data_IF_429608712544
#
_entry.id   IF_429608712544
#
_cell.length_a   1.000
_cell.length_b   1.000
_cell.length_c   1.000
_cell.angle_alpha   90.00
_cell.angle_beta   90.00
_cell.angle_gamma   90.00
#
_symmetry.space_group_name_H-M   'P 1'
#
loop_
_entity.id
_entity.type
_entity.pdbx_description
1 polymer ?
#
# COMPACT_ATOMS: atom_id res chain seq x y z
N UNK A 1 63.43 16.50 -14.16
CA UNK A 1 63.41 17.98 -14.64
C UNK A 1 62.41 17.68 -15.70
N UNK A 2 60.97 17.21 -15.62
CA UNK A 2 60.05 18.37 -15.82
C UNK A 2 59.97 18.45 -17.27
N UNK A 3 59.17 18.17 -17.63
CA UNK A 3 57.70 18.92 -17.92
C UNK A 3 56.29 18.16 -17.69
N UNK A 4 55.33 18.85 -17.28
CA UNK A 4 53.47 18.24 -17.42
C UNK A 4 53.25 18.89 -18.31
N UNK A 5 52.12 17.89 -19.31
CA UNK A 5 51.45 18.56 -20.04
C UNK A 5 50.23 17.72 -19.80
N UNK A 6 49.56 17.71 -18.82
CA UNK A 6 48.04 19.03 -19.09
C UNK A 6 46.83 18.22 -19.13
N UNK A 7 46.08 17.67 -18.85
CA UNK A 7 44.54 18.05 -18.96
C UNK A 7 43.84 17.56 -20.36
N UNK A 8 42.93 16.15 -20.33
CA UNK A 8 41.65 16.22 -20.17
C UNK A 8 41.45 14.71 -19.42
N UNK A 9 40.55 15.87 -18.58
CA UNK A 9 39.83 15.75 -17.57
C UNK A 9 38.55 15.56 -18.90
N UNK A 10 38.01 14.56 -19.18
CA UNK A 10 36.86 14.20 -19.92
C UNK A 10 35.75 14.38 -18.79
N UNK A 11 35.25 15.14 -18.38
CA UNK A 11 34.35 15.33 -17.49
C UNK A 11 33.29 15.01 -18.73
N UNK A 12 32.62 13.58 -18.89
CA UNK A 12 31.65 12.89 -19.34
C UNK A 12 30.71 13.98 -18.41
N UNK A 13 29.71 14.99 -18.98
CA UNK A 13 28.77 15.69 -18.87
C UNK A 13 27.71 14.47 -19.09
N UNK A 14 27.63 13.91 -18.05
CA UNK A 14 26.34 12.72 -17.64
C UNK A 14 25.35 13.87 -17.65
N UNK A 15 24.40 13.77 -19.00
CA UNK A 15 23.38 14.84 -19.20
C UNK A 15 22.37 13.41 -19.70
N UNK A 16 22.61 12.12 -18.63
CA UNK A 16 21.10 11.59 -18.67
C UNK A 16 20.49 11.94 -18.14
N UNK A 17 19.33 12.07 -18.75
CA UNK A 17 17.90 12.42 -17.60
C UNK A 17 17.99 11.46 -16.35
N UNK A 18 18.25 11.96 -15.12
CA UNK A 18 18.22 10.89 -14.27
C UNK A 18 17.12 9.70 -13.76
N UNK A 19 17.66 9.11 -14.05
CA UNK A 19 16.48 7.28 -14.07
C UNK A 19 15.72 7.61 -13.53
N UNK A 20 14.47 7.38 -14.09
CA UNK A 20 12.66 7.36 -13.38
C UNK A 20 13.12 6.44 -12.31
N UNK A 21 13.70 6.99 -10.67
CA UNK A 21 13.57 6.59 -9.65
C UNK A 21 11.55 6.13 -9.44
N UNK A 22 11.25 5.18 -9.72
CA UNK A 22 10.13 4.79 -9.89
C UNK A 22 9.22 4.70 -8.23
N UNK A 23 8.99 3.94 -8.30
CA UNK A 23 7.76 3.03 -7.02
C UNK A 23 8.69 3.22 -6.20
N UNK A 24 9.98 2.99 -5.41
CA UNK A 24 10.51 3.40 -4.23
C UNK A 24 11.65 4.79 -4.64
N UNK A 25 11.63 5.38 -5.40
CA UNK A 25 12.24 6.93 -5.02
C UNK A 25 10.65 7.96 -4.50
N UNK A 26 9.39 7.20 -4.76
CA UNK A 26 8.21 8.03 -4.72
C UNK A 26 7.90 8.22 -3.04
N UNK A 27 8.36 7.10 -2.07
CA UNK A 27 8.64 7.21 -0.93
C UNK A 27 9.19 8.56 0.41
N UNK A 28 10.98 8.29 -0.36
CA UNK A 28 11.57 9.40 0.11
C UNK A 28 10.90 10.85 -0.47
N UNK A 29 10.77 10.90 -1.52
CA UNK A 29 10.34 12.28 -2.49
C UNK A 29 9.18 12.66 -1.55
N UNK A 30 8.32 11.74 -1.49
CA UNK A 30 6.79 12.30 -0.93
C UNK A 30 6.50 12.90 0.55
N UNK A 31 7.91 11.81 1.13
CA UNK A 31 8.21 12.74 2.81
C UNK A 31 8.68 13.42 2.64
N UNK A 32 9.60 14.37 2.49
CA UNK A 32 10.59 15.30 2.32
C UNK A 32 9.26 16.31 1.45
N UNK A 33 8.42 16.74 0.13
CA UNK A 33 7.76 17.69 -0.54
C UNK A 33 6.51 17.47 0.47
N UNK A 34 5.84 16.85 1.50
CA UNK A 34 4.96 17.35 2.18
C UNK A 34 5.26 18.03 3.33
N UNK A 35 4.40 18.94 4.21
CA UNK A 35 4.66 19.33 5.04
C UNK A 35 3.48 18.75 5.92
N UNK A 36 2.34 18.09 5.77
CA UNK A 36 1.67 17.37 6.80
C UNK A 36 2.54 16.46 7.45
N UNK A 37 2.53 16.63 8.97
CA UNK A 37 3.01 15.69 9.86
C UNK A 37 2.38 14.10 9.92
N UNK A 38 0.88 14.60 9.84
CA UNK A 38 0.04 13.29 9.51
C UNK A 38 0.31 12.41 8.38
N UNK A 39 0.49 12.89 7.30
CA UNK A 39 1.25 12.28 5.57
C UNK A 39 2.42 11.85 6.20
N UNK A 40 3.41 12.71 6.76
CA UNK A 40 4.28 12.12 7.27
C UNK A 40 4.73 10.92 8.20
N UNK A 41 3.96 10.61 9.05
CA UNK A 41 3.48 9.18 10.00
C UNK A 41 2.70 8.29 9.03
N UNK A 42 2.17 8.53 7.82
CA UNK A 42 1.35 7.72 7.51
C UNK A 42 2.83 6.79 6.81
N UNK A 43 3.50 7.58 5.45
CA UNK A 43 4.37 7.04 4.64
C UNK A 43 5.22 5.59 5.11
N UNK A 44 5.84 5.57 6.67
CA UNK A 44 6.34 4.66 6.85
C UNK A 44 5.47 3.34 7.59
N UNK A 45 4.29 3.92 8.15
CA UNK A 45 3.08 2.91 8.15
C UNK A 45 2.59 2.22 6.94
N UNK A 46 2.44 3.11 5.82
CA UNK A 46 2.14 2.31 4.34
C UNK A 46 3.29 1.61 3.82
N UNK A 47 4.69 2.05 3.70
CA UNK A 47 5.60 0.75 3.53
C UNK A 47 5.65 -0.04 4.49
N UNK A 48 5.32 -0.27 5.46
CA UNK A 48 5.70 -1.44 6.48
C UNK A 48 4.64 -2.33 6.07
N UNK A 49 3.40 -1.60 6.47
CA UNK A 49 2.42 -2.89 5.95
C UNK A 49 2.20 -3.41 4.58
N UNK A 50 2.72 -2.46 3.24
CA UNK A 50 2.89 -3.08 2.24
C UNK A 50 3.91 -4.05 2.32
N UNK A 51 5.08 -3.90 2.85
CA UNK A 51 6.26 -5.34 3.08
C UNK A 51 5.81 -6.23 3.57
N UNK A 52 4.90 -6.07 4.80
CA UNK A 52 4.12 -7.24 5.64
C UNK A 52 3.30 -7.97 4.90
N UNK A 53 2.44 -7.43 4.17
CA UNK A 53 1.24 -7.95 3.40
C UNK A 53 1.86 -8.74 2.53
N UNK A 54 2.65 -7.90 1.69
CA UNK A 54 3.41 -8.54 0.47
C UNK A 54 4.25 -9.91 1.05
N UNK A 55 4.47 -10.16 2.06
CA UNK A 55 5.67 -11.36 3.21
C UNK A 55 4.43 -12.41 3.23
N UNK A 56 3.38 -11.73 4.28
CA UNK A 56 2.35 -12.68 4.13
C UNK A 56 1.69 -13.57 3.06
N UNK A 57 1.40 -12.77 2.16
CA UNK A 57 1.05 -13.29 0.55
C UNK A 57 2.38 -13.94 -0.17
N UNK A 58 3.57 -13.98 -0.68
CA UNK A 58 4.64 -14.83 -0.77
C UNK A 58 4.72 -16.06 0.24
N UNK A 59 4.80 -16.23 1.75
CA UNK A 59 5.00 -17.10 2.48
C UNK A 59 3.24 -18.16 2.34
N UNK A 60 2.68 -17.48 2.24
CA UNK A 60 1.36 -18.49 1.94
C UNK A 60 0.87 -18.81 0.74
N UNK A 61 1.71 -18.70 -0.85
CA UNK A 61 1.53 -18.60 -2.18
C UNK A 61 2.69 -19.80 -1.57
N UNK A 62 3.81 -20.07 -0.87
CA UNK A 62 4.89 -20.88 -1.06
C UNK A 62 4.29 -22.21 -0.17
N UNK A 63 3.23 -22.03 0.90
CA UNK A 63 2.44 -23.16 1.39
C UNK A 63 1.43 -23.53 0.68
N UNK A 64 1.00 -22.78 -0.22
CA UNK A 64 -0.08 -23.25 -1.01
C UNK A 64 0.42 -23.81 -2.53
N UNK A 65 1.91 -24.03 -2.41
CA UNK A 65 2.56 -24.51 -3.64
C UNK A 65 3.04 -25.81 -2.88
N UNK A 66 3.26 -25.86 -1.43
CA UNK A 66 3.96 -26.97 -0.88
C UNK A 66 2.96 -28.05 -0.51
N UNK A 67 1.74 -27.55 -0.30
CA UNK A 67 0.69 -28.86 -0.29
C UNK A 67 -0.04 -29.19 -1.65
N UNK A 68 1.16 -29.55 -3.07
CA UNK A 68 0.23 -29.53 -3.73
C UNK A 68 1.19 -31.06 -3.72
N UNK A 69 0.72 -32.39 -3.38
CA UNK A 69 0.28 -33.95 -4.09
C UNK A 69 -0.60 -33.96 -5.40
N UNK A 70 -0.08 -34.18 -6.30
CA UNK A 70 -0.49 -34.55 -7.40
C UNK A 70 -2.01 -34.50 -7.66
N UNK A 71 -2.85 -33.24 -8.50
CA UNK A 71 -3.77 -33.58 -9.64
C UNK A 71 -4.50 -32.54 -9.98
N UNK A 72 -4.98 -32.64 -11.11
CA UNK A 72 -5.76 -31.65 -12.40
C UNK A 72 -5.36 -30.17 -12.07
N UNK A 73 -4.99 -29.47 -13.63
CA UNK A 73 -4.91 -28.04 -13.50
C UNK A 73 -6.35 -27.71 -14.36
N UNK A 74 -6.74 -26.47 -13.58
CA UNK A 74 -8.17 -25.56 -14.00
C UNK A 74 -8.79 -24.88 -12.57
N UNK A 75 -8.90 -25.51 -11.52
CA UNK A 75 -9.39 -24.53 -10.85
C UNK A 75 -8.30 -23.92 -9.14
N UNK A 76 -7.47 -24.95 -9.47
CA UNK A 76 -6.44 -24.34 -8.28
C UNK A 76 -5.26 -23.32 -9.11
N UNK A 77 -5.64 -22.95 -10.18
CA UNK A 77 -4.57 -22.05 -11.02
C UNK A 77 -5.37 -20.80 -10.37
N UNK A 78 -6.57 -20.40 -10.92
CA UNK A 78 -7.53 -19.48 -10.57
C UNK A 78 -7.64 -19.06 -9.40
N UNK A 79 -7.73 -19.99 -8.06
CA UNK A 79 -7.57 -19.67 -6.63
C UNK A 79 -6.15 -18.95 -6.28
N UNK A 80 -5.09 -19.64 -6.87
CA UNK A 80 -3.99 -18.79 -6.85
C UNK A 80 -3.64 -17.84 -7.57
N UNK A 81 -3.85 -17.69 -8.38
CA UNK A 81 -3.91 -16.16 -9.24
C UNK A 81 -4.93 -14.95 -8.35
N UNK A 82 -6.45 -15.64 -7.94
CA UNK A 82 -6.98 -14.75 -6.94
C UNK A 82 -6.21 -14.35 -5.63
N UNK A 83 -5.92 -15.40 -4.92
CA UNK A 83 -4.89 -15.24 -3.80
C UNK A 83 -3.49 -14.00 -4.53
N UNK A 84 -3.22 -13.95 -5.11
CA UNK A 84 -2.15 -12.81 -5.36
C UNK A 84 -2.96 -11.16 -5.92
N UNK A 85 -4.35 -11.36 -6.84
CA UNK A 85 -5.13 -10.39 -7.01
C UNK A 85 -5.59 -9.46 -5.55
N UNK A 86 -5.69 -10.26 -4.44
CA UNK A 86 -6.57 -10.23 -3.16
C UNK A 86 -5.03 -9.30 -2.51
N UNK A 87 -4.15 -9.47 -2.93
CA UNK A 87 -2.54 -9.42 -2.12
C UNK A 87 -2.23 -7.67 -2.79
N UNK A 88 -2.62 -7.37 -4.16
CA UNK A 88 -2.77 -6.28 -4.82
C UNK A 88 -3.44 -5.58 -4.50
N UNK A 89 -5.13 -6.06 -4.22
CA UNK A 89 -5.91 -5.30 -4.36
C UNK A 89 -5.79 -4.71 -2.88
N UNK A 90 -4.72 -5.26 -1.98
CA UNK A 90 -4.99 -5.12 -0.33
C UNK A 90 -3.44 -3.57 -0.20
N UNK A 91 -2.74 -3.78 -1.02
CA UNK A 91 -1.49 -3.28 -1.43
C UNK A 91 -1.92 -1.93 -2.31
N UNK A 92 -2.39 -1.44 -3.85
CA UNK A 92 -2.35 -0.56 -4.57
C UNK A 92 -3.41 0.69 -3.69
N UNK A 93 -4.64 0.42 -2.85
CA UNK A 93 -4.90 1.25 -2.07
C UNK A 93 -3.79 2.02 -1.06
N UNK A 94 -2.88 1.13 -0.39
CA UNK A 94 -2.50 1.55 0.53
C UNK A 94 -0.86 2.38 0.00
N UNK A 95 -0.65 2.71 -1.38
CA UNK A 95 0.70 3.29 -2.02
C UNK A 95 -0.39 4.30 -2.73
N UNK A 96 -1.01 4.27 -3.26
CA UNK A 96 -2.22 5.31 -3.72
C UNK A 96 -1.90 6.70 -3.28
N UNK A 97 -2.18 6.82 -1.82
CA UNK A 97 -1.78 8.05 -1.32
C UNK A 97 -0.21 9.02 -1.19
N UNK A 98 0.55 7.72 -1.34
CA UNK A 98 1.91 8.08 -1.64
C UNK A 98 2.50 8.57 -2.71
N UNK A 99 1.49 8.15 -4.21
CA UNK A 99 2.34 8.17 -5.24
C UNK A 99 1.20 9.44 -5.99
N UNK A 100 0.05 9.72 -5.08
CA UNK A 100 -0.67 10.50 -5.31
C UNK A 100 0.28 11.96 -4.69
N UNK A 101 0.46 12.31 -3.59
CA UNK A 101 1.12 13.49 -3.37
C UNK A 101 2.76 13.57 -4.08
N UNK A 102 3.04 12.78 -4.15
CA UNK A 102 4.54 12.39 -4.83
C UNK A 102 4.51 13.18 -6.41
N UNK A 103 3.35 12.32 -7.26
CA UNK A 103 3.32 13.29 -8.57
C UNK A 103 2.40 14.92 -8.20
N UNK A 104 1.53 14.82 -7.26
CA UNK A 104 0.73 16.19 -7.09
C UNK A 104 2.37 17.50 -6.98
N UNK A 105 3.11 17.02 -6.04
CA UNK A 105 4.22 17.88 -5.80
C UNK A 105 4.97 17.88 -6.70
N UNK A 106 5.09 17.07 -7.62
CA UNK A 106 5.95 17.23 -8.95
C UNK A 106 5.49 18.13 -9.82
N UNK A 107 4.40 17.96 -10.46
CA UNK A 107 3.20 18.91 -11.39
C UNK A 107 2.71 20.06 -11.40
N UNK A 108 2.22 19.94 -10.29
CA UNK A 108 1.42 21.05 -9.54
C UNK A 108 2.31 21.59 -8.24
N UNK A 109 0.98 23.08 -7.50
CA UNK A 109 1.06 22.94 -6.09
C UNK A 109 0.15 22.13 -5.27
N UNK A 110 0.98 21.54 -4.41
CA UNK A 110 0.41 20.77 -3.63
C UNK A 110 -0.05 21.85 -2.31
N UNK A 111 -1.27 21.43 -1.27
CA UNK A 111 -1.62 21.83 -0.07
C UNK A 111 -1.43 20.90 1.01
N UNK A 112 -1.11 21.36 2.52
CA UNK A 112 -1.35 20.68 3.58
C UNK A 112 -2.24 20.04 3.88
N UNK A 113 -3.48 20.89 3.20
CA UNK A 113 -4.71 20.30 3.78
C UNK A 113 -5.12 18.91 2.85
N UNK A 114 -4.86 18.66 1.23
CA UNK A 114 -4.80 17.94 0.64
C UNK A 114 -4.01 16.62 0.79
N UNK A 115 -2.92 17.00 1.53
CA UNK A 115 -1.85 15.54 2.13
C UNK A 115 -2.51 15.10 3.32
N UNK A 116 -2.89 16.06 4.07
CA UNK A 116 -3.44 15.54 5.41
C UNK A 116 -5.04 14.89 5.06
N UNK A 117 -5.63 15.21 4.31
CA UNK A 117 -6.96 14.20 3.70
C UNK A 117 -6.91 12.97 3.31
N UNK A 118 -5.73 13.10 2.24
CA UNK A 118 -5.31 11.52 2.05
C UNK A 118 -4.94 11.03 3.00
N UNK A 119 -4.08 11.33 3.83
CA UNK A 119 -3.20 10.50 5.15
C UNK A 119 -4.63 10.19 5.39
N UNK A 120 -5.94 11.26 5.81
CA UNK A 120 -6.64 10.76 7.30
C UNK A 120 -7.73 9.43 6.08
N UNK A 121 -8.30 9.84 4.74
CA UNK A 121 -8.91 8.64 4.12
C UNK A 121 -7.63 7.52 4.59
N UNK A 122 -6.98 7.31 4.21
CA UNK A 122 -5.88 5.91 3.82
C UNK A 122 -5.50 5.64 5.12
N UNK A 123 -5.27 6.32 6.38
CA UNK A 123 -5.51 5.57 7.88
C UNK A 123 -6.88 4.77 7.82
N UNK A 124 -7.80 5.57 7.56
CA UNK A 124 -9.27 4.84 7.06
C UNK A 124 -9.52 3.76 6.89
N UNK A 125 -8.81 3.36 5.76
CA UNK A 125 -8.74 2.08 4.97
C UNK A 125 -7.66 1.22 5.61
N UNK A 126 -6.95 1.32 6.58
CA UNK A 126 -5.79 0.84 7.42
C UNK A 126 -6.96 -0.25 8.36
N UNK A 127 -7.78 1.33 9.04
CA UNK A 127 -8.84 0.65 10.52
C UNK A 127 -9.80 -0.58 9.23
N UNK A 128 -10.61 -0.08 8.20
CA UNK A 128 -11.28 -0.96 7.52
C UNK A 128 -10.67 -1.98 6.95
N UNK A 129 -9.46 -2.62 7.00
CA UNK A 129 -8.55 -3.82 6.66
C UNK A 129 -8.87 -4.54 8.02
N UNK A 130 -9.03 -3.85 9.75
CA UNK A 130 -8.81 -4.70 11.01
C UNK A 130 -10.41 -5.31 11.22
N UNK A 131 -11.26 -4.28 10.81
CA UNK A 131 -12.84 -4.30 10.42
C UNK A 131 -13.25 -6.07 9.82
N UNK A 132 -12.42 -5.44 8.45
CA UNK A 132 -12.92 -6.54 7.41
C UNK A 132 -12.22 -8.27 8.21
N UNK A 133 -10.83 -8.14 8.70
CA UNK A 133 -10.46 -9.32 9.37
C UNK A 133 -11.28 -9.60 10.23
N UNK A 134 -11.90 -8.33 11.29
CA UNK A 134 -12.57 -8.67 12.72
C UNK A 134 -14.02 -9.35 12.20
N UNK A 135 -14.59 -8.97 11.33
CA UNK A 135 -15.89 -9.51 10.72
C UNK A 135 -15.63 -10.67 10.32
N UNK A 136 -14.97 -10.79 9.47
CA UNK A 136 -14.71 -12.32 8.42
C UNK A 136 -13.59 -13.39 9.84
N UNK A 137 -13.35 -13.51 10.32
CA UNK A 137 -12.91 -14.37 11.87
C UNK A 137 -13.55 -15.45 12.00
N UNK A 138 -12.83 -16.93 11.63
CA UNK A 138 -13.37 -17.95 11.96
C UNK A 138 -13.71 -18.14 13.02
N UNK A 139 -14.78 -18.69 13.78
CA UNK A 139 -15.72 -19.03 14.16
C UNK A 139 -14.35 -19.39 16.00
N UNK A 140 -13.91 -20.41 15.35
CA UNK A 140 -12.90 -21.21 16.31
C UNK A 140 -11.73 -20.38 16.56
N UNK A 141 -11.35 -18.98 16.21
CA UNK A 141 -10.46 -18.29 16.19
C UNK A 141 -10.85 -17.07 17.24
N UNK A 142 -12.16 -16.80 17.69
CA UNK A 142 -12.50 -15.74 18.29
C UNK A 142 -12.51 -16.10 19.58
N UNK A 143 -12.16 -14.91 20.44
CA UNK A 143 -12.00 -15.15 21.76
C UNK A 143 -13.75 -14.52 22.39
N UNK A 144 -14.28 -15.09 23.51
CA UNK A 144 -15.34 -14.41 24.16
C UNK A 144 -14.71 -13.23 24.34
N UNK A 145 -15.89 -11.88 23.93
CA UNK A 145 -16.02 -10.64 24.23
C UNK A 145 -17.33 -10.19 25.08
N UNK A 146 -16.91 -9.55 25.92
CA UNK A 146 -17.70 -7.80 26.18
C UNK A 146 -17.97 -7.07 26.06
N UNK A 147 -16.91 -6.43 25.00
CA UNK A 147 -17.40 -5.42 24.33
C UNK A 147 -18.48 -5.84 23.30
N UNK A 148 -19.56 -4.80 22.90
CA UNK A 148 -20.67 -4.60 21.61
C UNK A 148 -20.31 -4.18 20.80
N UNK A 149 -19.02 -3.30 20.86
CA UNK A 149 -18.40 -3.01 19.52
C UNK A 149 -18.41 -4.51 18.70
N UNK A 150 -17.15 -5.42 19.23
CA UNK A 150 -16.90 -6.40 18.89
C UNK A 150 -17.81 -7.10 18.70
N UNK A 151 -18.56 -8.02 19.41
CA UNK A 151 -20.03 -8.49 19.52
C UNK A 151 -20.40 -8.57 17.67
N UNK A 152 -20.67 -7.05 17.88
CA UNK A 152 -21.69 -6.87 16.44
C UNK A 152 -21.11 -7.14 15.30
N UNK A 153 -19.61 -7.27 15.63
CA UNK A 153 -19.01 -7.44 14.05
C UNK A 153 -18.77 -8.88 14.18
N UNK A 154 -18.76 -9.63 15.06
CA UNK A 154 -18.49 -10.94 14.93
C UNK A 154 -20.14 -11.74 14.70
N UNK A 155 -21.07 -11.08 14.70
CA UNK A 155 -21.92 -11.49 14.49
C UNK A 155 -22.49 -11.33 13.02
N UNK A 156 -22.12 -10.61 12.54
CA UNK A 156 -22.19 -10.35 10.62
C UNK A 156 -21.51 -11.49 10.02
N UNK A 157 -22.43 -11.54 8.76
CA UNK A 157 -21.77 -12.71 7.87
C UNK A 157 -20.42 -12.59 7.48
N UNK A 158 -19.46 -13.48 7.68
CA UNK A 158 -17.99 -13.23 7.36
C UNK A 158 -18.26 -12.57 5.81
N UNK A 159 -19.31 -12.54 4.85
CA UNK A 159 -18.95 -11.57 3.52
C UNK A 159 -19.24 -10.07 3.86
N UNK A 160 -19.83 -9.79 4.76
CA UNK A 160 -20.17 -8.28 5.50
C UNK A 160 -18.14 -7.84 5.27
N UNK A 161 -17.22 -8.67 5.89
CA UNK A 161 -16.18 -8.50 5.63
C UNK A 161 -15.64 -7.33 4.61
N UNK A 162 -16.09 -7.78 3.55
CA UNK A 162 -15.56 -7.07 2.38
C UNK A 162 -16.11 -5.42 2.49
N UNK A 163 -17.06 -5.19 2.93
CA UNK A 163 -18.01 -3.62 2.47
C UNK A 163 -17.14 -2.56 3.41
N UNK A 164 -16.33 -2.76 4.57
CA UNK A 164 -15.43 -1.55 5.47
C UNK A 164 -14.41 -1.14 4.55
N UNK A 165 -12.97 -2.68 3.37
CA UNK A 165 -12.43 -1.93 2.70
C UNK A 165 -12.64 -1.55 1.54
N UNK A 166 -13.88 -1.78 0.90
CA UNK A 166 -14.59 -0.89 -0.21
C UNK A 166 -14.97 0.66 0.08
N UNK A 167 -15.40 0.91 1.12
CA UNK A 167 -16.35 2.06 1.11
C UNK A 167 -15.06 2.89 1.78
N UNK A 168 -13.90 2.53 2.20
CA UNK A 168 -13.06 3.09 2.30
C UNK A 168 -12.10 3.16 1.45
N UNK A 169 -12.36 2.76 0.48
CA UNK A 169 -11.28 2.74 -1.18
C UNK A 169 -12.10 4.28 -1.55
N UNK A 170 -13.52 3.83 -1.68
CA UNK A 170 -14.73 4.82 -1.96
C UNK A 170 -14.06 5.85 -1.48
N UNK A 171 -13.99 6.22 0.24
CA UNK A 171 -13.89 7.56 0.44
C UNK A 171 -12.68 8.23 0.39
N UNK A 172 -11.10 7.31 -0.18
CA UNK A 172 -10.02 7.70 -0.84
C UNK A 172 -9.91 8.03 -2.09
N UNK A 173 -10.46 7.84 -2.89
CA UNK A 173 -10.93 7.85 -4.40
C UNK A 173 -12.00 9.01 -4.63
N UNK A 174 -12.56 9.18 -3.70
CA UNK A 174 -13.21 10.64 -4.02
C UNK A 174 -12.77 12.32 -2.89
N UNK A 175 -12.18 11.50 -1.99
CA UNK A 175 -10.98 12.26 -0.97
C UNK A 175 -10.07 12.86 -2.38
N UNK A 176 -9.46 12.28 -2.79
CA UNK A 176 -8.65 12.37 -3.86
C UNK A 176 -9.29 13.32 -5.36
N UNK A 177 -10.25 12.67 -5.70
CA UNK A 177 -11.18 13.34 -6.82
C UNK A 177 -11.56 14.60 -6.76
N UNK A 178 -12.16 14.82 -5.39
CA UNK A 178 -12.57 16.47 -4.88
C UNK A 178 -11.71 17.63 -4.42
N UNK A 179 -10.69 17.13 -4.12
CA UNK A 179 -9.56 17.81 -3.78
C UNK A 179 -8.34 17.95 -4.64
N UNK A 180 -8.65 17.49 -5.99
CA UNK A 180 -7.68 17.50 -6.86
C UNK A 180 -7.97 19.02 -8.03
#
# INVERSE_FOLDING_TARGET
>A
MTDATAEQSVTADDDRPEPYNGLPGAFPYAFRASDSLLFKAYVPVALLLSVAITLVFSFGLITQLAETGSVRGGTFTFSRSFFLFVGLLLVAPLLAPVLSVARRHRRTESSVAYDRALAVSAFLFIGSIYLALLTSAPAALREPTQSAVVGFFYSLPPTAGIVPPLLATLVLYLTHRLLK
#
